data_IF_933525081859
#
_entry.id   IF_933525081859
#
_cell.length_a   1.000
_cell.length_b   1.000
_cell.length_c   1.000
_cell.angle_alpha   90.00
_cell.angle_beta   90.00
_cell.angle_gamma   90.00
#
_symmetry.space_group_name_H-M   'P 1'
#
loop_
_entity.id
_entity.type
_entity.pdbx_description
1 polymer ?
#
# COMPACT_ATOMS: atom_id res chain seq x y z
N UNK A 1 20.80 -5.54 46.47
CA UNK A 1 19.72 -5.84 46.49
C UNK A 1 20.13 -7.92 46.12
N UNK A 2 19.06 -8.90 47.14
CA UNK A 2 19.18 -9.92 47.45
C UNK A 2 18.69 -10.73 46.10
N UNK A 3 19.74 -11.18 45.59
CA UNK A 3 19.86 -12.00 43.86
C UNK A 3 18.35 -13.43 44.42
N UNK A 4 18.74 -14.10 45.18
CA UNK A 4 17.86 -14.98 45.66
C UNK A 4 16.35 -14.98 45.83
N UNK A 5 15.90 -13.64 46.52
CA UNK A 5 15.12 -13.12 46.51
C UNK A 5 13.97 -12.66 45.13
N UNK A 6 15.00 -12.11 44.19
CA UNK A 6 14.47 -11.79 43.14
C UNK A 6 13.93 -13.07 42.37
N UNK A 7 14.84 -13.84 41.88
CA UNK A 7 14.54 -15.09 41.13
C UNK A 7 13.33 -15.82 42.01
N UNK A 8 13.26 -15.78 43.47
CA UNK A 8 11.98 -16.28 43.21
C UNK A 8 10.76 -15.65 43.17
N UNK A 9 10.86 -14.38 43.77
CA UNK A 9 9.90 -13.42 43.10
C UNK A 9 9.47 -13.17 41.74
N UNK A 10 10.04 -13.79 40.85
CA UNK A 10 10.06 -13.87 39.37
C UNK A 10 9.40 -15.00 38.74
N UNK A 11 9.68 -16.35 39.50
CA UNK A 11 9.58 -17.52 39.39
C UNK A 11 7.84 -17.88 40.24
N UNK A 12 7.66 -17.06 41.15
CA UNK A 12 6.54 -17.36 41.74
C UNK A 12 5.24 -16.19 40.72
N UNK A 13 6.29 -15.09 40.37
CA UNK A 13 5.09 -13.96 39.51
C UNK A 13 4.53 -15.09 37.98
N UNK A 14 5.34 -15.93 37.58
CA UNK A 14 4.48 -16.76 36.19
C UNK A 14 3.61 -16.95 36.82
N UNK A 15 2.75 -17.31 37.96
CA UNK A 15 2.24 -18.41 38.57
C UNK A 15 0.81 -17.09 38.77
N UNK A 16 0.60 -16.23 38.73
CA UNK A 16 -0.27 -15.22 39.10
C UNK A 16 -0.94 -14.52 38.27
N UNK A 17 -0.60 -14.35 36.70
CA UNK A 17 -1.72 -13.88 35.73
C UNK A 17 -0.78 -13.01 35.00
N UNK A 18 -1.03 -12.49 33.80
CA UNK A 18 -0.29 -11.66 32.93
C UNK A 18 -0.15 -10.42 33.24
N UNK A 19 -1.09 -9.33 34.24
CA UNK A 19 -0.41 -8.48 34.65
C UNK A 19 0.01 -7.94 35.38
N UNK A 20 -0.10 -9.14 36.81
CA UNK A 20 0.55 -8.87 37.85
C UNK A 20 1.92 -9.14 37.56
N UNK A 21 2.65 -10.35 36.87
CA UNK A 21 3.85 -10.97 36.00
C UNK A 21 4.27 -9.63 35.13
N UNK A 22 3.67 -8.34 34.30
CA UNK A 22 4.33 -7.12 34.06
C UNK A 22 4.55 -6.61 35.07
N UNK A 23 4.14 -5.77 36.30
CA UNK A 23 4.09 -5.36 37.57
C UNK A 23 5.49 -5.70 38.32
N UNK A 24 5.47 -6.88 38.76
CA UNK A 24 6.34 -7.61 39.39
C UNK A 24 7.90 -7.85 37.99
N UNK A 25 8.04 -7.84 37.29
CA UNK A 25 9.12 -7.39 36.60
C UNK A 25 9.50 -6.05 36.33
N UNK A 26 8.40 -5.42 35.85
CA UNK A 26 8.95 -3.95 36.41
C UNK A 26 9.63 -3.46 37.14
N UNK A 27 9.30 -3.94 38.59
CA UNK A 27 9.14 -3.13 39.64
C UNK A 27 11.25 -4.09 40.15
N UNK A 28 11.22 -5.44 39.70
CA UNK A 28 12.62 -6.20 39.49
C UNK A 28 13.37 -5.34 38.69
N UNK A 29 13.20 -5.16 37.34
CA UNK A 29 13.86 -4.25 36.65
C UNK A 29 14.14 -2.68 37.10
N UNK A 30 13.80 -1.95 37.88
CA UNK A 30 13.57 -1.01 38.83
C UNK A 30 14.54 -1.15 39.49
N UNK A 31 14.21 -1.89 40.23
CA UNK A 31 15.37 -2.42 41.32
C UNK A 31 17.12 -2.47 41.38
N UNK A 32 16.46 -3.56 39.55
CA UNK A 32 18.55 -3.85 38.91
C UNK A 32 18.94 -2.59 38.87
N UNK A 33 18.43 -1.72 38.06
CA UNK A 33 18.69 -0.04 37.75
C UNK A 33 19.15 0.57 38.65
N UNK A 34 18.61 0.54 39.86
CA UNK A 34 18.48 1.92 41.02
C UNK A 34 19.82 0.81 41.84
N UNK A 35 20.57 -0.49 41.75
CA UNK A 35 21.84 -1.17 42.32
C UNK A 35 22.79 -0.98 41.06
N UNK A 36 22.40 -0.61 40.29
CA UNK A 36 23.25 -0.64 39.20
C UNK A 36 23.72 -2.04 38.56
N UNK A 37 23.15 -2.94 38.63
CA UNK A 37 23.39 -4.22 38.28
C UNK A 37 22.70 -4.46 37.11
N UNK A 38 23.38 -5.65 36.20
CA UNK A 38 22.60 -6.10 35.00
C UNK A 38 21.50 -7.46 35.47
N UNK A 39 20.61 -7.88 34.64
CA UNK A 39 19.98 -9.43 35.15
C UNK A 39 20.69 -10.19 35.34
N UNK A 40 20.85 -10.62 36.58
CA UNK A 40 21.80 -11.93 36.65
C UNK A 40 21.02 -13.45 36.52
N UNK A 41 20.06 -13.32 35.83
CA UNK A 41 19.60 -14.93 35.12
C UNK A 41 20.11 -15.12 33.75
N UNK A 42 19.60 -16.25 33.42
CA UNK A 42 19.82 -16.76 32.06
C UNK A 42 18.28 -16.72 31.15
N UNK A 43 18.08 -16.42 30.40
CA UNK A 43 17.04 -16.47 29.69
C UNK A 43 16.79 -17.65 28.84
N UNK A 44 16.03 -18.57 28.59
CA UNK A 44 15.92 -19.41 27.84
C UNK A 44 14.40 -19.64 26.95
N UNK A 45 14.15 -18.72 26.55
CA UNK A 45 12.99 -18.65 25.85
C UNK A 45 12.35 -17.72 25.17
N UNK A 46 11.63 -17.52 24.43
CA UNK A 46 11.13 -16.26 23.42
C UNK A 46 9.61 -15.87 23.59
N UNK A 47 8.94 -16.27 25.14
CA UNK A 47 7.80 -16.00 25.57
C UNK A 47 7.73 -15.00 25.84
N UNK A 48 7.10 -13.96 25.35
CA UNK A 48 7.35 -12.14 25.62
C UNK A 48 5.87 -12.22 26.87
N UNK A 49 5.29 -13.34 26.63
CA UNK A 49 3.98 -13.11 27.46
C UNK A 49 4.02 -13.94 28.65
N UNK A 50 4.64 -14.84 29.35
CA UNK A 50 4.63 -15.59 30.37
C UNK A 50 6.05 -16.06 30.91
N UNK A 51 7.24 -15.83 30.11
CA UNK A 51 8.89 -15.81 30.31
C UNK A 51 9.34 -14.38 31.38
N UNK A 52 8.79 -14.80 32.96
CA UNK A 52 9.27 -13.72 33.71
C UNK A 52 10.78 -13.33 33.93
N UNK A 53 11.35 -14.16 33.45
CA UNK A 53 12.89 -13.44 33.16
C UNK A 53 13.25 -13.10 32.16
N UNK A 54 12.23 -13.36 30.53
CA UNK A 54 12.38 -12.60 29.61
C UNK A 54 12.25 -11.03 29.91
N UNK A 55 10.31 -11.40 30.21
CA UNK A 55 9.86 -10.13 30.40
C UNK A 55 10.93 -9.16 31.47
N UNK A 56 11.28 -9.56 32.73
CA UNK A 56 12.10 -8.50 33.27
C UNK A 56 13.52 -7.85 32.92
N UNK A 57 13.94 -9.20 32.04
CA UNK A 57 15.22 -8.28 31.01
C UNK A 57 14.95 -7.28 29.80
N UNK A 58 13.84 -7.62 29.34
CA UNK A 58 13.16 -6.73 28.27
C UNK A 58 12.71 -5.23 28.73
N UNK A 59 11.96 -5.29 30.12
CA UNK A 59 11.85 -4.24 31.31
C UNK A 59 13.15 -3.11 31.16
N UNK A 60 13.94 -4.05 31.86
CA UNK A 60 15.30 -3.72 32.33
C UNK A 60 16.30 -3.10 31.52
N UNK A 61 16.51 -3.93 30.07
CA UNK A 61 16.93 -3.00 28.78
C UNK A 61 16.24 -2.11 28.05
N UNK A 62 15.33 -2.45 28.10
CA UNK A 62 14.21 -0.86 27.52
C UNK A 62 14.11 0.62 28.53
N UNK A 63 14.21 0.26 29.94
CA UNK A 63 14.18 1.20 30.93
C UNK A 63 15.85 2.46 30.83
N UNK A 64 16.98 1.07 30.32
CA UNK A 64 18.45 2.01 30.11
C UNK A 64 18.46 2.85 28.63
N UNK A 65 17.85 1.97 27.68
CA UNK A 65 17.46 2.63 26.35
C UNK A 65 16.70 4.34 26.41
N UNK A 66 15.78 4.29 27.51
CA UNK A 66 14.65 4.99 27.64
C UNK A 66 15.89 6.59 28.58
N UNK A 67 16.75 6.04 29.16
CA UNK A 67 17.33 6.75 30.17
C UNK A 67 18.54 7.52 28.95
N UNK A 68 19.24 6.57 28.42
CA UNK A 68 20.38 6.73 27.85
C UNK A 68 20.04 5.94 26.23
N UNK A 69 19.37 6.57 24.96
CA UNK A 69 19.66 5.73 24.21
C UNK A 69 20.37 5.82 22.84
N UNK A 70 21.48 5.33 23.56
CA UNK A 70 22.62 5.58 22.29
C UNK A 70 23.10 4.17 21.85
N UNK A 71 23.42 3.46 20.56
CA UNK A 71 24.89 2.35 20.20
C UNK A 71 25.39 2.06 21.18
N UNK A 72 26.07 2.78 22.58
CA UNK A 72 26.52 2.20 23.73
C UNK A 72 26.11 1.60 24.65
N UNK A 73 24.62 1.82 24.82
CA UNK A 73 23.78 1.44 24.96
C UNK A 73 23.31 -0.35 24.57
N UNK A 74 23.24 0.27 23.49
CA UNK A 74 23.05 -1.10 22.21
C UNK A 74 23.87 -2.06 22.39
N UNK A 75 25.49 -1.82 22.51
CA UNK A 75 26.50 -2.69 22.30
C UNK A 75 26.50 -3.21 23.55
N UNK A 76 26.06 -2.42 25.07
CA UNK A 76 25.82 -3.59 26.07
C UNK A 76 25.10 -4.49 26.32
N UNK A 77 24.00 -3.88 25.83
CA UNK A 77 22.83 -4.79 25.70
C UNK A 77 23.24 -5.85 25.10
N UNK A 78 23.77 -5.80 23.43
CA UNK A 78 24.15 -6.92 23.03
C UNK A 78 25.14 -7.70 23.42
N UNK A 79 26.39 -7.27 24.20
CA UNK A 79 26.90 -8.22 24.96
C UNK A 79 26.30 -8.73 25.58
N UNK A 80 25.08 -8.17 26.70
CA UNK A 80 24.49 -8.90 27.85
C UNK A 80 23.76 -10.11 27.15
N UNK A 81 22.98 -9.93 26.27
CA UNK A 81 22.43 -10.78 25.34
C UNK A 81 23.11 -12.35 24.84
N UNK A 82 24.71 -11.79 24.75
CA UNK A 82 25.70 -13.39 23.80
C UNK A 82 25.70 -13.61 25.14
N UNK A 83 25.62 -13.56 26.71
CA UNK A 83 25.89 -14.55 27.36
C UNK A 83 24.78 -15.09 28.20
N UNK A 84 23.92 -14.05 28.41
CA UNK A 84 22.77 -14.22 29.32
C UNK A 84 21.34 -14.81 28.17
N UNK A 85 21.85 -14.91 27.32
CA UNK A 85 20.02 -15.60 26.37
C UNK A 85 21.08 -16.95 25.65
N UNK A 86 19.80 -18.08 26.14
CA UNK A 86 20.40 -19.40 25.29
C UNK A 86 20.22 -19.41 23.63
N UNK A 87 21.77 -19.81 23.43
CA UNK A 87 21.75 -19.59 21.80
C UNK A 87 21.09 -19.73 20.59
N UNK A 88 19.92 -20.46 20.67
CA UNK A 88 18.69 -20.72 19.95
C UNK A 88 17.80 -19.97 20.02
N UNK A 89 18.21 -18.63 21.29
CA UNK A 89 16.60 -17.84 21.34
C UNK A 89 16.94 -16.14 20.84
N UNK A 90 18.71 -15.99 20.87
CA UNK A 90 19.69 -14.90 20.49
C UNK A 90 18.76 -14.27 19.05
N UNK A 91 18.61 -15.09 18.26
CA UNK A 91 18.27 -14.05 16.79
C UNK A 91 16.90 -13.59 17.40
N UNK A 92 16.20 -14.17 17.96
CA UNK A 92 14.33 -13.61 18.01
C UNK A 92 14.49 -12.63 18.87
N UNK A 93 15.32 -12.86 19.66
CA UNK A 93 15.48 -11.64 21.19
C UNK A 93 16.31 -10.15 20.41
N UNK A 94 17.15 -10.59 19.46
CA UNK A 94 18.38 -9.56 19.20
C UNK A 94 17.37 -8.34 18.30
N UNK A 95 16.46 -9.05 17.43
CA UNK A 95 15.50 -8.65 16.20
C UNK A 95 14.73 -7.82 16.67
N UNK A 96 14.39 -8.45 17.98
CA UNK A 96 12.87 -7.75 18.50
C UNK A 96 13.18 -6.83 19.22
N UNK A 97 14.51 -6.64 20.04
CA UNK A 97 14.90 -5.80 20.88
C UNK A 97 15.39 -4.64 20.33
N UNK A 98 16.53 -4.97 19.11
CA UNK A 98 17.37 -3.61 18.56
C UNK A 98 16.31 -3.04 17.64
N UNK A 99 15.12 -3.50 16.87
CA UNK A 99 13.90 -3.37 16.44
C UNK A 99 12.51 -2.35 17.17
N UNK A 100 12.25 -2.83 18.05
CA UNK A 100 11.85 -2.62 19.20
C UNK A 100 12.16 -1.31 19.86
N UNK A 101 13.59 -1.10 20.73
CA UNK A 101 13.66 -0.33 21.14
C UNK A 101 14.45 0.62 20.44
N UNK A 102 14.67 0.67 19.05
CA UNK A 102 15.11 2.09 17.97
C UNK A 102 13.56 2.58 17.93
N UNK A 103 12.41 1.85 17.68
CA UNK A 103 11.03 2.55 17.08
C UNK A 103 11.04 3.33 18.61
N UNK A 104 10.80 2.99 19.74
CA UNK A 104 10.37 4.02 20.69
C UNK A 104 11.26 4.98 21.70
N UNK A 105 12.72 5.22 20.73
CA UNK A 105 13.76 5.87 21.05
C UNK A 105 14.50 6.35 19.80
N UNK A 106 13.20 6.62 18.73
CA UNK A 106 13.00 7.28 17.32
C UNK A 106 14.07 8.64 17.24
N UNK A 107 13.20 9.43 18.30
CA UNK A 107 13.72 10.73 18.53
C UNK A 107 15.00 11.26 18.69
N UNK A 108 15.97 10.29 18.97
CA UNK A 108 17.58 10.29 19.66
C UNK A 108 18.46 10.04 18.55
N UNK A 109 18.20 10.00 17.03
CA UNK A 109 19.43 9.64 15.73
C UNK A 109 20.81 9.99 16.45
N UNK A 110 21.68 8.75 16.17
CA UNK A 110 22.87 9.53 16.42
C UNK A 110 23.25 10.24 15.07
N UNK A 111 24.03 11.10 14.99
CA UNK A 111 24.94 12.33 13.68
C UNK A 111 25.87 11.37 13.46
N UNK A 112 26.39 11.20 12.21
CA UNK A 112 27.92 10.69 11.96
C UNK A 112 28.87 10.84 12.73
N UNK A 113 29.22 11.87 13.22
CA UNK A 113 30.19 11.85 14.41
C UNK A 113 29.97 10.96 15.81
N UNK A 114 28.90 11.07 15.94
CA UNK A 114 28.91 10.22 17.75
C UNK A 114 28.58 8.77 16.96
N UNK A 115 28.18 8.71 16.29
CA UNK A 115 28.65 7.49 15.56
C UNK A 115 29.65 6.67 15.13
N UNK A 116 30.76 7.51 14.42
CA UNK A 116 32.25 7.08 14.54
C UNK A 116 33.05 7.11 15.68
N UNK A 117 32.55 7.79 16.75
CA UNK A 117 33.01 7.79 18.13
C UNK A 117 32.47 6.66 18.95
N UNK A 118 31.39 6.73 18.85
CA UNK A 118 30.87 4.93 19.29
C UNK A 118 31.57 3.70 18.64
N UNK A 119 31.75 3.96 17.28
CA UNK A 119 32.37 2.84 16.46
C UNK A 119 33.25 2.09 17.26
N UNK A 120 34.26 3.49 17.52
CA UNK A 120 35.32 3.04 17.89
C UNK A 120 35.87 2.55 19.40
N UNK A 121 35.02 2.67 19.70
CA UNK A 121 34.45 2.40 21.81
C UNK A 121 34.39 0.91 21.54
N UNK A 122 33.02 1.11 20.79
CA UNK A 122 32.36 -0.57 20.40
C UNK A 122 33.43 -1.73 20.43
N UNK A 123 34.15 -1.32 19.11
CA UNK A 123 34.72 -2.30 18.48
C UNK A 123 36.17 -2.81 19.09
N UNK A 124 36.22 -1.55 19.97
CA UNK A 124 37.81 -2.19 20.99
C UNK A 124 37.35 -2.51 22.48
N UNK A 125 36.34 -2.11 22.73
CA UNK A 125 35.86 -2.99 23.96
C UNK A 125 35.66 -4.22 23.88
N UNK A 126 35.05 -4.56 22.61
CA UNK A 126 34.33 -5.58 22.23
C UNK A 126 35.10 -6.65 21.46
N UNK A 127 36.01 -6.36 21.38
CA UNK A 127 36.99 -7.05 20.40
C UNK A 127 36.85 -7.48 19.24
N UNK A 128 35.99 -6.39 18.64
CA UNK A 128 35.44 -6.61 17.25
C UNK A 128 34.18 -7.23 16.91
N UNK A 129 33.69 -7.88 17.82
CA UNK A 129 32.49 -8.77 17.73
C UNK A 129 31.63 -8.35 16.95
N UNK A 130 31.27 -8.74 15.92
CA UNK A 130 30.44 -9.05 14.68
C UNK A 130 28.87 -9.32 15.47
N UNK A 131 28.66 -10.08 16.10
CA UNK A 131 27.09 -9.83 16.85
C UNK A 131 26.63 -8.70 17.62
N UNK A 132 27.77 -8.01 18.48
CA UNK A 132 27.62 -6.75 19.34
C UNK A 132 27.78 -5.82 18.20
N UNK A 133 28.20 -5.68 17.35
CA UNK A 133 27.99 -4.69 15.85
C UNK A 133 26.76 -4.91 15.60
N UNK A 134 26.34 -6.08 15.08
CA UNK A 134 25.17 -6.13 14.46
C UNK A 134 24.08 -5.96 14.93
N UNK A 135 23.84 -5.87 16.35
CA UNK A 135 22.73 -5.50 17.57
C UNK A 135 22.87 -4.25 17.71
N UNK A 136 23.95 -3.61 17.63
CA UNK A 136 23.91 -1.72 17.44
C UNK A 136 23.50 -1.33 16.24
N UNK A 137 23.96 -1.73 15.32
CA UNK A 137 23.27 -1.45 13.53
C UNK A 137 22.47 -1.52 13.72
N UNK A 138 21.56 -2.88 13.85
CA UNK A 138 19.87 -3.07 14.03
C UNK A 138 19.28 -1.91 14.57
N UNK A 139 19.56 -1.69 15.67
CA UNK A 139 18.98 -0.69 16.80
C UNK A 139 19.24 0.95 15.86
N UNK A 140 20.35 1.20 15.40
CA UNK A 140 20.40 2.49 14.72
C UNK A 140 19.71 2.62 13.59
N UNK A 141 20.03 1.82 12.55
CA UNK A 141 19.35 1.31 11.51
C UNK A 141 17.70 1.51 11.97
N UNK A 142 17.06 1.04 12.70
CA UNK A 142 15.75 0.93 13.13
C UNK A 142 14.94 2.25 13.41
N UNK A 143 15.96 3.19 13.89
CA UNK A 143 15.19 4.12 14.65
C UNK A 143 15.23 5.04 13.02
N UNK A 144 16.26 5.36 12.16
CA UNK A 144 16.35 5.58 10.83
C UNK A 144 15.34 5.28 9.99
N UNK A 145 14.92 4.31 10.00
CA UNK A 145 13.72 3.25 9.74
C UNK A 145 12.54 3.70 10.00
N UNK A 146 12.56 3.81 11.28
CA UNK A 146 11.28 4.63 12.27
C UNK A 146 10.92 5.73 11.83
N UNK A 147 11.82 6.72 11.53
CA UNK A 147 11.61 7.93 10.64
C UNK A 147 11.49 8.24 9.70
N UNK A 148 11.64 7.38 9.12
CA UNK A 148 11.75 7.42 7.15
C UNK A 148 12.76 7.73 6.55
N UNK A 149 13.97 8.17 7.55
CA UNK A 149 15.50 8.76 7.34
C UNK A 149 15.87 7.96 5.69
N UNK A 150 15.52 7.34 4.69
CA UNK A 150 15.58 6.57 3.87
C UNK A 150 17.02 7.03 3.44
N UNK A 151 17.61 7.98 3.23
CA UNK A 151 18.62 8.21 2.57
C UNK A 151 20.19 7.93 3.14
N UNK A 152 19.92 8.52 4.72
CA UNK A 152 20.92 8.66 5.49
C UNK A 152 20.82 6.87 6.09
N UNK A 153 19.84 6.25 6.43
CA UNK A 153 20.01 4.98 6.39
C UNK A 153 20.52 3.71 5.59
N UNK A 154 20.19 3.91 4.00
CA UNK A 154 20.79 3.79 3.00
C UNK A 154 22.52 3.92 3.57
N UNK A 155 23.30 5.24 3.59
CA UNK A 155 24.53 5.53 4.20
C UNK A 155 25.13 5.25 4.57
N UNK A 156 24.26 4.84 6.26
CA UNK A 156 24.33 3.88 7.34
C UNK A 156 24.82 2.50 6.85
N UNK A 157 24.06 1.82 6.60
CA UNK A 157 24.35 0.54 5.76
C UNK A 157 25.36 0.12 5.43
N UNK A 158 25.36 0.74 4.43
CA UNK A 158 26.98 0.97 2.96
C UNK A 158 28.09 1.56 3.61
N UNK A 159 28.06 2.16 4.41
CA UNK A 159 29.42 3.09 4.64
C UNK A 159 29.75 3.08 6.16
N UNK A 160 29.13 2.91 7.17
CA UNK A 160 29.24 3.03 8.56
C UNK A 160 30.38 2.10 9.34
N UNK A 161 31.30 2.03 10.21
CA UNK A 161 32.08 1.43 10.20
C UNK A 161 31.22 0.47 11.35
N UNK A 162 30.09 1.10 11.95
CA UNK A 162 29.37 -0.41 12.68
C UNK A 162 28.88 -1.25 11.70
N UNK A 163 28.44 -0.97 10.50
CA UNK A 163 27.46 -1.63 9.54
C UNK A 163 28.51 -2.79 8.80
N UNK A 164 30.15 -1.90 8.68
CA UNK A 164 30.80 -2.54 8.28
C UNK A 164 31.50 -4.19 8.87
N UNK A 165 31.22 -3.67 10.16
CA UNK A 165 32.27 -4.77 11.17
C UNK A 165 30.74 -5.84 11.49
N UNK A 166 29.72 -5.94 10.85
CA UNK A 166 28.96 -6.70 11.62
C UNK A 166 29.41 -7.66 10.08
N UNK A 167 30.10 -7.89 9.27
CA UNK A 167 30.53 -9.01 8.79
C UNK A 167 29.51 -9.60 7.80
N UNK A 168 29.56 -11.17 8.01
CA UNK A 168 28.52 -12.41 7.93
C UNK A 168 27.61 -11.88 8.01
N UNK A 169 27.20 -11.36 9.48
CA UNK A 169 25.67 -10.78 9.51
C UNK A 169 24.86 -9.91 8.62
N UNK A 170 26.15 -9.15 7.95
CA UNK A 170 25.32 -7.73 6.69
C UNK A 170 24.05 -9.22 5.91
N UNK A 171 24.45 -10.44 5.49
CA UNK A 171 23.93 -11.27 5.07
C UNK A 171 22.13 -11.75 5.59
N UNK A 172 22.28 -11.64 6.63
CA UNK A 172 21.05 -11.98 7.27
C UNK A 172 20.01 -11.17 6.85
N UNK A 173 18.72 -12.09 6.91
CA UNK A 173 17.50 -11.39 6.55
C UNK A 173 17.04 -9.97 6.47
N UNK A 174 17.28 -9.79 7.83
CA UNK A 174 16.40 -8.89 8.34
C UNK A 174 17.44 -7.34 7.70
N UNK A 175 18.86 -7.48 7.97
CA UNK A 175 19.62 -6.58 7.32
C UNK A 175 19.50 -6.67 5.49
N UNK A 176 19.14 -7.26 4.71
CA UNK A 176 18.78 -6.82 3.73
C UNK A 176 17.17 -6.55 3.63
N UNK A 177 16.67 -6.89 4.57
CA UNK A 177 14.96 -6.41 4.86
C UNK A 177 15.54 -4.45 4.58
N UNK A 178 16.38 -4.20 5.59
CA UNK A 178 16.71 -2.70 5.70
C UNK A 178 17.15 -1.84 4.71
N UNK A 179 17.98 -2.59 4.01
CA UNK A 179 18.66 -2.30 2.45
C UNK A 179 17.36 -2.03 2.07
N UNK A 180 16.59 -2.80 1.39
CA UNK A 180 15.26 -2.60 0.98
C UNK A 180 14.79 -1.64 1.17
N UNK A 181 13.95 -1.42 2.48
CA UNK A 181 13.47 -0.46 3.16
C UNK A 181 14.41 1.12 2.25
N UNK A 182 15.41 1.14 2.96
CA UNK A 182 16.18 2.20 2.41
C UNK A 182 15.83 2.81 0.78
N UNK A 183 16.10 1.52 0.06
CA UNK A 183 16.18 1.60 -1.22
C UNK A 183 14.82 2.36 -1.86
N UNK A 184 13.42 1.70 -1.27
CA UNK A 184 12.84 1.81 -1.43
C UNK A 184 12.45 3.43 -1.72
N UNK A 185 12.79 3.85 -0.22
CA UNK A 185 12.28 5.21 -0.22
C UNK A 185 13.57 6.34 -0.81
N UNK A 186 14.68 5.56 -1.05
CA UNK A 186 16.05 6.71 -1.70
C UNK A 186 15.49 7.11 -3.45
N UNK A 187 15.22 8.27 -3.35
CA UNK A 187 15.47 9.07 -4.78
C UNK A 187 16.26 8.26 -5.43
N UNK A 188 17.55 7.90 -5.49
CA UNK A 188 18.34 7.49 -6.53
C UNK A 188 18.48 6.49 -6.73
N UNK A 189 17.96 5.41 -5.95
CA UNK A 189 17.78 4.07 -6.20
C UNK A 189 16.73 3.61 -7.41
N UNK A 190 16.51 2.67 -8.15
CA UNK A 190 15.22 2.29 -8.98
C UNK A 190 14.43 1.25 -7.63
N UNK A 191 13.42 1.13 -7.88
CA UNK A 191 12.06 0.64 -7.94
C UNK A 191 12.58 -1.32 -7.76
N UNK A 192 13.50 -1.36 -9.08
CA UNK A 192 13.67 -2.69 -9.43
C UNK A 192 14.86 -3.45 -8.05
N UNK A 193 15.92 -2.56 -8.16
CA UNK A 193 16.61 -2.82 -7.63
C UNK A 193 16.46 -3.05 -6.26
N UNK A 194 15.37 -1.99 -5.82
CA UNK A 194 14.84 -2.18 -4.08
C UNK A 194 14.12 -3.61 -3.86
N UNK A 195 13.02 -4.49 -5.19
CA UNK A 195 12.62 -4.83 -5.15
C UNK A 195 13.51 -6.50 -5.52
N UNK A 196 14.27 -6.33 -5.91
CA UNK A 196 15.69 -8.01 -6.06
C UNK A 196 16.06 -7.56 -4.32
N UNK A 197 16.33 -6.88 -3.69
CA UNK A 197 16.87 -6.85 -2.14
C UNK A 197 15.31 -7.40 -1.35
N UNK A 198 14.26 -6.64 -1.40
CA UNK A 198 13.18 -7.62 -0.84
C UNK A 198 13.09 -8.80 -1.32
N UNK A 199 12.91 -9.67 -2.49
CA UNK A 199 12.91 -10.77 -3.05
C UNK A 199 14.03 -11.85 -2.23
N UNK A 200 15.18 -11.01 -1.99
CA UNK A 200 16.13 -12.02 -1.43
C UNK A 200 16.00 -11.77 -0.22
N UNK A 201 15.73 -10.79 0.79
CA UNK A 201 15.23 -10.80 1.92
C UNK A 201 13.88 -11.89 2.14
N UNK A 202 12.81 -11.91 1.32
CA UNK A 202 11.69 -12.81 1.62
C UNK A 202 11.67 -13.77 0.92
N UNK A 203 12.72 -14.19 0.22
CA UNK A 203 12.93 -15.48 -0.17
C UNK A 203 13.97 -16.32 0.34
N UNK A 204 14.29 -15.89 1.66
CA UNK A 204 15.78 -16.32 2.66
C UNK A 204 15.12 -17.80 2.93
N UNK A 205 15.54 -19.13 3.46
CA UNK A 205 15.36 -19.87 4.52
C UNK A 205 15.17 -19.42 5.95
N UNK A 206 15.55 -18.30 6.07
CA UNK A 206 16.10 -17.92 7.51
C UNK A 206 15.23 -16.83 8.05
N UNK A 207 14.42 -16.38 7.16
CA UNK A 207 12.97 -15.47 6.92
C UNK A 207 12.48 -15.14 8.61
N UNK A 208 12.93 -14.49 9.64
CA UNK A 208 12.09 -13.81 10.73
C UNK A 208 10.64 -13.57 10.19
N UNK A 209 10.17 -13.48 11.30
CA UNK A 209 8.47 -12.45 11.28
C UNK A 209 9.08 -10.78 11.51
N UNK A 210 10.20 -10.33 12.07
CA UNK A 210 10.56 -9.26 11.78
C UNK A 210 11.04 -8.99 10.56
N UNK A 211 11.83 -9.64 10.02
CA UNK A 211 12.06 -9.55 8.22
C UNK A 211 10.75 -9.30 7.52
N UNK A 212 9.73 -10.42 7.66
CA UNK A 212 8.42 -10.01 7.03
C UNK A 212 7.83 -8.90 7.49
N UNK A 213 8.14 -8.10 8.79
CA UNK A 213 7.56 -6.91 9.23
C UNK A 213 8.23 -5.55 8.41
N UNK A 214 9.67 -5.91 8.21
CA UNK A 214 10.44 -5.11 7.87
C UNK A 214 10.57 -4.83 6.03
N UNK A 215 10.36 -5.81 5.24
CA UNK A 215 9.47 -6.08 3.79
C UNK A 215 8.41 -5.36 3.70
N UNK A 216 7.52 -5.96 4.54
CA UNK A 216 5.98 -5.48 4.19
C UNK A 216 5.95 -3.66 4.72
N UNK A 217 6.54 -3.21 5.55
CA UNK A 217 7.06 -2.07 5.78
C UNK A 217 7.44 -1.19 4.92
N UNK A 218 8.42 -1.49 4.24
CA UNK A 218 9.16 -1.00 3.09
C UNK A 218 8.47 -0.95 2.00
N UNK A 219 7.52 -1.92 1.45
CA UNK A 219 6.81 -1.55 -0.02
C UNK A 219 5.36 -0.46 0.15
N UNK A 220 4.92 -0.94 2.00
CA UNK A 220 3.81 0.59 2.26
C UNK A 220 4.25 1.89 2.34
N UNK A 221 5.69 1.77 2.20
CA UNK A 221 6.41 3.20 2.99
C UNK A 221 7.20 3.71 0.95
N UNK A 222 7.60 3.08 0.28
CA UNK A 222 8.02 2.84 -1.10
C UNK A 222 7.78 3.91 -1.91
N UNK A 223 8.11 5.27 -2.40
CA UNK A 223 7.42 5.79 -3.55
C UNK A 223 7.08 4.85 -4.46
N UNK A 224 5.98 5.91 -5.11
CA UNK A 224 4.96 5.01 -5.91
C UNK A 224 6.02 4.21 -7.26
N UNK A 225 5.72 3.24 -7.18
CA UNK A 225 5.96 2.11 -8.75
C UNK A 225 4.69 1.54 -8.66
N UNK A 226 4.68 1.12 -10.04
CA UNK A 226 4.02 0.20 -11.28
C UNK A 226 3.53 -1.23 -10.17
N UNK A 227 3.11 -2.04 -10.06
CA UNK A 227 2.73 -3.45 -9.21
C UNK A 227 2.86 -2.81 -7.92
N UNK A 228 3.28 -1.94 -6.95
CA UNK A 228 3.72 -1.79 -5.62
C UNK A 228 2.05 -2.23 -4.91
N UNK A 229 1.04 -1.90 -4.87
CA UNK A 229 -0.18 -2.64 -4.68
C UNK A 229 -0.47 -4.04 -4.69
N UNK A 230 -0.55 -4.41 -5.22
CA UNK A 230 -0.27 -5.81 -5.89
C UNK A 230 0.99 -6.58 -5.21
N UNK A 231 1.85 -6.30 -5.36
CA UNK A 231 3.18 -7.28 -4.43
C UNK A 231 3.02 -7.02 -3.09
N UNK A 232 2.57 -5.77 -2.69
CA UNK A 232 2.11 -5.67 -1.17
C UNK A 232 0.75 -6.50 -0.69
N UNK A 233 -0.21 -6.64 -1.54
CA UNK A 233 -1.16 -7.00 -1.30
C UNK A 233 -0.47 -8.90 -1.41
N UNK A 234 0.20 -9.17 -2.63
CA UNK A 234 0.72 -10.47 -2.26
C UNK A 234 1.42 -11.16 -1.08
N UNK A 235 2.14 -10.40 -0.89
CA UNK A 235 2.93 -10.41 0.10
C UNK A 235 2.63 -10.83 1.59
N UNK A 236 1.58 -9.69 2.07
CA UNK A 236 0.96 -9.37 3.36
C UNK A 236 -0.15 -10.46 3.41
N UNK A 237 -0.72 -11.21 2.61
CA UNK A 237 -1.56 -12.28 2.18
C UNK A 237 -0.88 -13.24 2.78
N UNK A 238 0.32 -14.25 2.15
CA UNK A 238 1.13 -14.57 2.57
C UNK A 238 1.84 -14.42 4.05
N UNK A 239 1.88 -13.41 4.37
CA UNK A 239 2.44 -13.18 6.12
C UNK A 239 1.38 -13.90 7.07
N UNK A 240 -0.06 -13.24 6.53
CA UNK A 240 -1.20 -13.11 7.48
C UNK A 240 -1.59 -14.82 7.41
N UNK A 241 -1.25 -15.90 6.43
CA UNK A 241 -1.31 -17.18 6.57
C UNK A 241 -0.53 -17.57 6.90
N UNK A 242 0.69 -17.32 7.55
CA UNK A 242 1.76 -17.89 8.08
C UNK A 242 1.44 -17.23 9.74
N UNK A 243 0.97 -16.54 9.88
CA UNK A 243 0.87 -15.61 11.37
C UNK A 243 -0.07 -14.88 11.37
N UNK A 244 -1.98 -15.44 11.69
CA UNK A 244 -2.89 -15.05 11.99
C UNK A 244 -3.41 -13.94 12.83
N UNK A 245 -2.33 -13.96 13.78
CA UNK A 245 -2.76 -13.53 14.56
C UNK A 245 -2.20 -12.22 15.06
N UNK A 246 -1.65 -11.69 14.13
CA UNK A 246 -0.34 -10.29 13.80
C UNK A 246 -0.47 -9.46 13.25
N UNK A 247 -1.39 -8.87 14.21
CA UNK A 247 -2.37 -7.41 13.69
C UNK A 247 -1.72 -6.25 12.43
N UNK A 248 -0.49 -6.36 12.33
CA UNK A 248 0.43 -5.39 11.87
C UNK A 248 0.56 -6.19 10.14
N UNK A 249 0.61 -7.26 10.15
CA UNK A 249 0.14 -7.62 8.88
C UNK A 249 -1.12 -7.73 8.27
N UNK A 250 -2.17 -7.89 8.97
CA UNK A 250 -3.46 -7.41 8.79
C UNK A 250 -3.34 -6.21 8.11
N UNK A 251 -3.36 -5.04 9.07
CA UNK A 251 -2.61 -3.84 8.87
C UNK A 251 -2.33 -3.55 7.44
N UNK A 252 -0.93 -4.33 6.89
CA UNK A 252 -0.47 -4.53 5.61
C UNK A 252 -0.84 -4.83 4.59
N UNK A 253 -1.77 -5.94 4.46
CA UNK A 253 -2.74 -6.60 3.86
C UNK A 253 -3.91 -5.63 3.37
N UNK A 254 -4.59 -5.03 4.02
CA UNK A 254 -5.57 -3.79 4.19
C UNK A 254 -4.72 -2.76 3.11
N UNK A 255 -3.31 -2.19 3.68
CA UNK A 255 -2.79 -1.19 3.09
C UNK A 255 -2.96 -1.61 1.51
N UNK A 256 -2.41 -2.94 0.99
CA UNK A 256 -2.55 -3.49 -0.06
C UNK A 256 -3.46 -3.57 -0.99
N UNK A 257 -4.97 -4.11 -0.20
CA UNK A 257 -5.87 -4.38 -0.96
C UNK A 257 -6.50 -2.63 -1.35
N UNK A 258 -6.39 -2.02 -0.26
CA UNK A 258 -6.90 0.00 -0.70
C UNK A 258 -5.77 0.33 -2.05
N UNK A 259 -5.14 0.04 -1.54
CA UNK A 259 -3.79 0.19 -2.84
C UNK A 259 -4.28 -0.41 -4.50
N UNK A 260 -4.93 -1.69 -4.21
CA UNK A 260 -5.31 -2.57 -5.61
C UNK A 260 -6.98 -1.98 -5.65
N UNK A 261 -7.24 -0.93 -5.30
CA UNK A 261 -8.86 -0.83 -4.98
C UNK A 261 -10.00 -1.69 -4.75
N UNK A 262 -9.10 -2.69 -4.20
CA UNK A 262 -10.02 -3.82 -3.45
C UNK A 262 -10.86 -3.23 -2.16
N UNK A 263 -11.45 -2.10 -1.69
CA UNK A 263 -11.72 -1.35 -0.86
C UNK A 263 -12.97 -2.32 0.38
N UNK A 264 -13.61 -3.52 -0.31
CA UNK A 264 -14.27 -3.97 0.87
C UNK A 264 -14.06 -4.70 1.50
N UNK A 265 -12.69 -5.61 0.97
CA UNK A 265 -11.77 -6.89 1.58
C UNK A 265 -10.73 -6.34 2.22
N UNK A 266 -10.22 -4.45 1.80
CA UNK A 266 -9.90 -3.73 3.14
C UNK A 266 -10.41 -3.66 3.60
N UNK A 267 -11.53 -3.12 4.05
CA UNK A 267 -12.47 -2.87 5.39
C UNK A 267 -12.76 -4.06 6.16
N UNK A 268 -13.01 -5.28 5.39
CA UNK A 268 -13.06 -6.51 6.80
C UNK A 268 -11.30 -6.71 7.17
N UNK A 269 -10.96 -6.67 6.48
CA UNK A 269 -9.39 -6.90 6.87
C UNK A 269 -8.80 -5.95 8.08
N UNK A 270 -9.07 -4.64 7.79
CA UNK A 270 -8.72 -3.28 8.57
C UNK A 270 -9.47 -3.17 10.29
N UNK A 271 -10.57 -3.86 9.80
CA UNK A 271 -11.51 -4.37 11.23
C UNK A 271 -10.82 -5.67 11.66
N UNK A 272 -10.39 -6.33 11.20
CA UNK A 272 -9.72 -7.41 12.06
C UNK A 272 -8.28 -7.10 12.66
N UNK A 273 -7.50 -6.23 12.03
CA UNK A 273 -6.01 -5.57 12.46
C UNK A 273 -6.30 -4.92 13.54
N UNK A 274 -7.59 -3.88 13.68
CA UNK A 274 -8.08 -3.55 15.05
C UNK A 274 -8.90 -4.47 16.23
N UNK A 275 -9.08 -5.35 15.76
CA UNK A 275 -9.81 -6.67 17.05
C UNK A 275 -8.25 -7.02 17.82
N UNK A 276 -7.72 -7.41 16.48
CA UNK A 276 -6.16 -8.15 17.26
C UNK A 276 -4.96 -7.31 17.98
N UNK A 277 -5.74 -5.52 17.64
CA UNK A 277 -4.64 -5.10 18.37
C UNK A 277 -4.79 -4.76 19.80
N UNK A 278 -3.09 -5.19 20.49
CA UNK A 278 -3.38 -5.60 22.29
C UNK A 278 -4.42 -4.26 22.82
N UNK A 279 -4.80 -4.61 23.56
CA UNK A 279 -5.64 -3.52 24.52
C UNK A 279 -4.70 -3.50 25.72
N UNK A 280 -3.97 -3.95 25.82
CA UNK A 280 -2.40 -3.56 26.36
C UNK A 280 -1.24 -3.25 25.56
N UNK A 281 -0.90 -2.10 24.85
CA UNK A 281 0.57 -2.02 24.32
C UNK A 281 1.17 -1.26 25.83
N UNK A 282 2.00 -1.02 25.48
CA UNK A 282 3.35 -0.29 26.49
C UNK A 282 3.17 1.47 26.30
N UNK A 283 2.47 1.53 27.57
CA UNK A 283 0.97 2.65 26.91
C UNK A 283 1.34 3.87 26.21
N UNK A 284 2.11 4.45 25.65
CA UNK A 284 2.78 5.13 24.35
C UNK A 284 2.16 4.41 23.07
N UNK A 285 2.71 3.08 22.62
CA UNK A 285 2.34 2.72 21.31
C UNK A 285 1.03 1.91 21.15
N UNK A 286 0.17 1.92 22.22
CA UNK A 286 -1.37 1.23 21.19
C UNK A 286 -2.35 2.56 20.71
N UNK A 287 -2.55 3.75 21.54
CA UNK A 287 -3.17 4.72 21.19
C UNK A 287 -2.31 5.09 19.97
N UNK A 288 -1.13 5.24 19.78
CA UNK A 288 -0.43 5.60 18.28
C UNK A 288 -0.76 4.68 17.20
N UNK A 289 -1.22 3.52 17.64
CA UNK A 289 -1.22 2.33 16.03
C UNK A 289 -2.65 2.07 16.57
N UNK A 290 -3.29 2.72 17.10
CA UNK A 290 -5.12 2.69 17.09
C UNK A 290 -5.32 3.52 15.88
N UNK A 291 -5.08 5.08 16.31
CA UNK A 291 -4.84 6.06 15.71
C UNK A 291 -4.76 5.69 14.12
N UNK A 292 -3.74 5.31 14.01
CA UNK A 292 -2.69 4.79 12.37
C UNK A 292 -4.09 3.85 11.62
N UNK A 293 -4.38 2.64 12.55
CA UNK A 293 -5.62 2.33 11.96
C UNK A 293 -6.65 2.28 11.32
N UNK A 294 -7.21 3.40 12.17
CA UNK A 294 -8.68 4.15 12.13
C UNK A 294 -8.60 5.38 10.57
N UNK A 295 -6.88 5.81 11.03
CA UNK A 295 -6.87 6.70 10.19
C UNK A 295 -7.07 5.72 8.88
N UNK A 296 -6.27 4.49 8.63
CA UNK A 296 -6.21 3.84 7.26
C UNK A 296 -7.80 3.42 7.03
N UNK A 297 -8.46 2.69 7.90
CA UNK A 297 -9.85 3.00 7.45
C UNK A 297 -10.65 3.97 7.16
N UNK A 298 -10.68 5.08 7.33
CA UNK A 298 -11.06 6.05 7.19
C UNK A 298 -10.91 6.30 5.63
N UNK A 299 -9.58 6.15 5.38
CA UNK A 299 -8.73 6.26 3.39
C UNK A 299 -9.98 5.78 2.84
N UNK A 300 -9.91 4.03 3.59
CA UNK A 300 -10.32 2.88 2.63
C UNK A 300 -11.84 3.53 2.20
N UNK A 301 -12.68 3.99 3.22
CA UNK A 301 -13.83 4.17 2.79
C UNK A 301 -13.95 5.27 2.20
N UNK A 302 -13.03 6.74 2.26
CA UNK A 302 -13.48 7.80 1.41
C UNK A 302 -13.26 7.15 0.08
N UNK A 303 -11.79 6.39 -0.02
CA UNK A 303 -11.91 5.70 -1.80
C UNK A 303 -12.73 4.82 -1.75
N UNK A 304 -13.87 4.09 -1.03
CA UNK A 304 -14.96 3.16 -1.95
C UNK A 304 -16.25 4.41 -2.01
N UNK A 305 -16.33 5.22 -1.39
CA UNK A 305 -17.59 6.02 -1.82
C UNK A 305 -17.15 6.61 -3.18
N UNK A 306 -15.78 7.13 -3.24
CA UNK A 306 -15.44 8.09 -4.71
C UNK A 306 -15.47 6.94 -5.63
N UNK A 307 -15.18 5.01 -5.57
CA UNK A 307 -14.96 4.76 -6.59
C UNK A 307 -16.93 4.51 -7.07
N UNK A 308 -17.64 4.00 -5.56
CA UNK A 308 -18.90 4.20 -5.98
C UNK A 308 -19.80 5.52 -7.31
N UNK A 309 -19.18 6.68 -6.45
CA UNK A 309 -19.87 8.09 -7.15
C UNK A 309 -19.14 8.03 -8.60
N UNK A 310 -18.01 7.38 -9.09
CA UNK A 310 -16.96 7.52 -10.38
C UNK A 310 -18.00 6.48 -11.38
N UNK A 311 -18.20 5.28 -10.79
CA UNK A 311 -19.15 4.12 -11.47
C UNK A 311 -20.60 4.58 -11.52
N UNK A 312 -20.87 5.21 -10.73
CA UNK A 312 -22.37 5.92 -11.17
C UNK A 312 -22.33 7.21 -12.15
N UNK A 313 -21.28 8.18 -12.16
CA UNK A 313 -20.96 9.05 -13.26
C UNK A 313 -20.95 8.61 -14.33
N UNK A 314 -19.59 7.22 -14.47
CA UNK A 314 -19.57 6.96 -15.64
C UNK A 314 -21.16 6.28 -16.30
N UNK A 315 -21.84 5.55 -15.84
CA UNK A 315 -23.29 4.80 -15.92
C UNK A 315 -23.93 5.86 -16.81
N UNK A 316 -24.13 6.83 -15.77
CA UNK A 316 -25.04 8.37 -15.80
C UNK A 316 -24.40 9.17 -17.78
N UNK A 317 -22.83 9.11 -17.87
CA UNK A 317 -22.66 9.38 -19.06
C UNK A 317 -22.75 7.95 -20.35
N UNK A 318 -23.09 6.99 -19.98
CA UNK A 318 -23.11 6.01 -20.91
C UNK A 318 -24.45 6.52 -21.18
N UNK A 319 -25.07 6.40 -20.52
CA UNK A 319 -26.83 6.95 -20.94
C UNK A 319 -27.41 7.91 -21.47
N UNK A 320 -26.29 8.83 -21.08
CA UNK A 320 -26.51 9.77 -22.49
C UNK A 320 -25.98 10.41 -23.71
N UNK A 321 -24.89 9.55 -23.80
CA UNK A 321 -24.38 9.44 -25.02
C UNK A 321 -24.95 8.21 -25.98
N UNK A 322 -25.40 7.45 -25.03
CA UNK A 322 -26.98 6.22 -25.66
C UNK A 322 -27.87 6.92 -26.00
N UNK A 323 -28.34 8.10 -25.53
CA UNK A 323 -29.36 8.62 -26.20
C UNK A 323 -29.26 10.06 -26.96
N UNK A 324 -28.19 10.27 -26.91
CA UNK A 324 -27.38 11.71 -27.95
C UNK A 324 -27.17 10.79 -29.06
N UNK A 325 -26.65 9.57 -29.12
CA UNK A 325 -26.51 8.36 -30.54
C UNK A 325 -27.96 8.29 -31.35
N UNK A 326 -29.29 8.32 -30.36
CA UNK A 326 -30.40 7.65 -30.76
C UNK A 326 -31.28 9.31 -31.27
N UNK A 327 -31.05 10.23 -30.83
CA UNK A 327 -31.09 11.76 -31.14
C UNK A 327 -30.30 11.72 -32.49
N UNK A 328 -29.38 11.38 -32.65
CA UNK A 328 -28.32 12.02 -33.72
C UNK A 328 -29.15 11.48 -35.05
N UNK A 329 -29.06 9.72 -34.59
CA UNK A 329 -30.06 9.10 -35.78
C UNK A 329 -31.25 9.33 -35.92
N UNK A 330 -32.28 10.02 -35.30
CA UNK A 330 -33.43 10.43 -35.38
C UNK A 330 -33.60 12.07 -35.74
N UNK A 331 -32.49 12.70 -35.69
CA UNK A 331 -31.94 13.98 -36.72
C UNK A 331 -31.63 14.41 -38.07
N UNK A 332 -30.89 12.52 -38.13
CA UNK A 332 -30.08 12.58 -39.59
C UNK A 332 -31.39 11.98 -40.13
N UNK A 333 -32.46 11.16 -39.73
CA UNK A 333 -33.63 10.71 -40.56
C UNK A 333 -34.77 11.41 -41.02
N UNK A 334 -34.68 12.39 -40.20
CA UNK A 334 -35.78 13.80 -40.03
C UNK A 334 -35.22 14.52 -41.19
N UNK A 335 -33.62 15.32 -41.17
CA UNK A 335 -33.10 16.04 -42.66
C UNK A 335 -33.05 15.11 -43.75
N UNK A 336 -33.57 13.86 -43.79
CA UNK A 336 -32.93 12.44 -44.85
C UNK A 336 -34.81 13.09 -45.74
N UNK A 337 -35.69 12.93 -44.49
CA UNK A 337 -36.88 12.93 -45.18
C UNK A 337 -37.66 14.67 -45.40
N UNK A 338 -37.08 15.89 -44.93
CA UNK A 338 -37.23 16.78 -45.32
C UNK A 338 -36.44 17.38 -46.31
N UNK A 339 -35.35 17.00 -46.65
CA UNK A 339 -34.43 16.92 -48.18
C UNK A 339 -35.51 16.27 -49.18
N UNK A 340 -36.22 14.91 -48.96
CA UNK A 340 -36.96 14.64 -50.12
C UNK A 340 -38.50 15.24 -49.93
N UNK A 341 -38.53 15.76 -48.60
CA UNK A 341 -40.38 16.63 -49.34
C UNK A 341 -39.82 18.03 -50.21
N UNK A 342 -39.11 18.44 -49.80
CA UNK A 342 -38.23 19.81 -50.30
C UNK A 342 -37.95 19.67 -51.91
N UNK A 343 -37.69 18.45 -52.34
CA UNK A 343 -36.71 18.19 -53.68
C UNK A 343 -38.05 18.01 -54.71
N UNK A 344 -39.86 17.12 -54.29
CA UNK A 344 -40.99 16.84 -54.66
C UNK A 344 -41.68 18.32 -54.78
N UNK A 345 -41.59 18.90 -53.33
CA UNK A 345 -41.89 20.23 -53.81
C UNK A 345 -41.69 21.12 -55.21
N UNK A 346 -40.46 20.97 -55.24
CA UNK A 346 -39.83 22.00 -55.68
C UNK A 346 -40.10 21.48 -57.53
N UNK A 347 -39.82 20.36 -57.57
CA UNK A 347 -40.15 19.41 -59.22
C UNK A 347 -41.81 20.29 -59.04
N UNK A 348 -42.60 19.85 -58.15
CA UNK A 348 -44.34 20.16 -58.53
C UNK A 348 -44.04 21.47 -58.76
N UNK A 349 -43.37 22.40 -58.53
CA UNK A 349 -43.64 23.78 -58.34
C UNK A 349 -42.67 24.05 -59.35
N UNK A 350 -41.41 23.78 -60.02
CA UNK A 350 -41.00 23.94 -61.54
C UNK A 350 -41.86 23.05 -62.86
N UNK A 351 -42.74 22.26 -62.22
CA UNK A 351 -43.80 21.67 -63.54
C UNK A 351 -45.02 22.49 -63.27
N UNK A 352 -45.17 23.39 -62.28
CA UNK A 352 -46.28 23.60 -62.33
C UNK A 352 -46.06 25.28 -63.41
N UNK A 353 -45.32 25.94 -62.75
CA UNK A 353 -44.51 27.09 -63.90
C UNK A 353 -44.49 27.26 -65.08
N UNK A 354 -43.79 25.55 -65.20
CA UNK A 354 -43.77 25.38 -66.71
C UNK A 354 -44.69 24.94 -67.53
N UNK A 355 -45.77 24.05 -67.26
CA UNK A 355 -46.70 24.05 -67.43
C UNK A 355 -47.41 25.40 -67.69
N UNK A 356 -47.92 26.37 -67.05
CA UNK A 356 -48.21 27.45 -67.03
C UNK A 356 -47.86 28.14 -68.18
N UNK A 357 -46.59 28.66 -68.23
CA UNK A 357 -45.88 29.44 -69.53
C UNK A 357 -45.70 28.65 -70.67
N UNK A 358 -45.85 27.89 -70.70
CA UNK A 358 -46.38 26.93 -72.02
C UNK A 358 -47.65 27.17 -72.42
N UNK A 359 -48.69 27.30 -71.72
CA UNK A 359 -49.93 27.70 -71.42
C UNK A 359 -50.56 28.79 -71.95
N UNK A 360 -49.80 29.48 -71.67
CA UNK A 360 -49.42 31.05 -71.72
C UNK A 360 -48.88 31.79 -73.41
N UNK A 361 -48.16 30.78 -73.54
CA UNK A 361 -46.92 31.44 -74.75
C UNK A 361 -47.80 31.04 -76.10
N UNK A 362 -49.21 30.65 -76.19
CA UNK A 362 -49.83 30.97 -77.37
C UNK A 362 -49.54 30.67 -78.72
N UNK A 363 -50.46 29.57 -79.57
CA UNK A 363 -50.71 29.16 -80.31
C UNK A 363 -51.21 27.64 -80.79
N UNK A 364 -50.84 27.15 -79.74
CA UNK A 364 -51.46 25.07 -79.88
C UNK A 364 -52.57 24.65 -79.69
N UNK A 365 -53.13 24.15 -80.59
CA UNK A 365 -54.80 23.61 -80.72
C UNK A 365 -54.84 22.88 -79.72
N UNK A 366 -56.42 22.32 -79.25
CA UNK A 366 -56.47 21.91 -78.11
C UNK A 366 -56.44 20.63 -78.05
N UNK A 367 -56.28 19.75 -79.31
CA UNK A 367 -55.92 18.34 -78.66
C UNK A 367 -54.00 18.48 -78.72
N UNK A 368 -53.27 19.11 -79.14
CA UNK A 368 -52.00 19.08 -78.57
C UNK A 368 -51.28 19.75 -77.17
N UNK A 369 -52.76 20.83 -76.56
CA UNK A 369 -52.82 21.25 -75.13
C UNK A 369 -53.47 19.86 -73.88
N UNK A 370 -53.89 19.03 -74.63
CA UNK A 370 -54.36 17.81 -73.63
C UNK A 370 -53.52 16.60 -74.20
N UNK A 371 -52.44 16.82 -75.05
CA UNK A 371 -51.44 15.26 -75.05
C UNK A 371 -50.30 16.04 -74.51
N UNK A 372 -49.95 17.48 -74.22
CA UNK A 372 -49.23 18.06 -73.81
C UNK A 372 -49.02 17.89 -72.38
N UNK A 373 -50.43 18.63 -71.74
CA UNK A 373 -51.17 18.20 -70.01
C UNK A 373 -50.44 17.06 -70.25
N UNK A 374 -51.01 15.73 -70.49
CA UNK A 374 -51.14 14.02 -70.67
C UNK A 374 -49.38 13.72 -70.58
N UNK A 375 -48.88 13.92 -71.36
CA UNK A 375 -47.56 13.52 -71.63
C UNK A 375 -46.33 14.01 -70.21
N UNK A 376 -46.93 15.64 -69.88
CA UNK A 376 -46.18 15.78 -68.86
C UNK A 376 -46.80 15.40 -67.08
N UNK A 377 -48.17 15.15 -66.75
CA UNK A 377 -48.20 14.45 -65.89
C UNK A 377 -47.96 13.48 -66.08
N UNK A 378 -48.05 12.42 -66.85
CA UNK A 378 -47.21 11.14 -67.01
C UNK A 378 -45.73 11.20 -66.20
N UNK A 379 -45.02 12.14 -67.37
CA UNK A 379 -43.58 12.43 -66.58
C UNK A 379 -43.67 12.81 -65.69
N UNK A 380 -44.29 13.68 -64.83
CA UNK A 380 -44.52 13.74 -63.33
C UNK A 380 -44.50 12.49 -62.63
N UNK A 381 -45.64 11.72 -63.12
CA UNK A 381 -45.99 10.84 -62.48
C UNK A 381 -44.86 9.57 -62.58
N UNK A 382 -43.78 9.29 -62.95
CA UNK A 382 -42.55 8.50 -63.58
C UNK A 382 -41.85 9.38 -63.02
N UNK A 383 -41.65 10.63 -63.02
CA UNK A 383 -40.44 11.09 -61.38
C UNK A 383 -41.09 11.04 -60.35
N UNK A 384 -42.27 11.27 -59.54
CA UNK A 384 -42.51 10.97 -58.43
C UNK A 384 -42.18 9.22 -58.21
N UNK A 385 -42.56 8.45 -58.85
CA UNK A 385 -42.51 6.98 -58.86
C UNK A 385 -40.85 6.56 -58.47
N UNK A 386 -40.05 7.11 -59.88
CA UNK A 386 -38.94 7.10 -59.55
C UNK A 386 -37.85 7.37 -58.56
N UNK A 387 -38.53 9.05 -57.97
CA UNK A 387 -38.05 9.43 -56.48
C UNK A 387 -38.34 8.32 -55.27
N UNK A 388 -39.64 8.14 -55.47
CA UNK A 388 -40.03 7.29 -54.49
C UNK A 388 -39.47 5.84 -54.56
N UNK A 389 -39.53 5.19 -55.52
CA UNK A 389 -38.53 3.61 -55.38
C UNK A 389 -37.27 3.86 -55.44
N UNK A 390 -36.77 5.32 -56.13
CA UNK A 390 -35.24 5.44 -55.42
C UNK A 390 -34.74 5.92 -53.80
N UNK A 391 -36.06 6.69 -53.58
CA UNK A 391 -35.68 6.47 -51.81
C UNK A 391 -36.01 5.45 -51.17
N UNK A 392 -37.12 4.56 -51.65
CA UNK A 392 -37.18 3.26 -50.75
C UNK A 392 -36.24 2.15 -51.05
N UNK A 393 -35.37 2.37 -52.11
CA UNK A 393 -34.09 1.39 -52.68
C UNK A 393 -33.13 1.98 -51.70
N UNK A 394 -32.83 3.04 -51.64
CA UNK A 394 -31.21 3.39 -50.67
C UNK A 394 -32.07 3.27 -49.24
N UNK A 395 -33.16 3.67 -48.69
CA UNK A 395 -33.90 3.57 -47.82
C UNK A 395 -33.77 1.49 -46.81
N UNK A 396 -34.22 0.57 -47.58
CA UNK A 396 -33.94 -0.36 -48.07
C UNK A 396 -32.25 -0.98 -47.54
N UNK A 397 -31.74 -0.41 -48.34
CA UNK A 397 -30.21 -0.92 -48.51
C UNK A 397 -30.01 -0.68 -47.19
N UNK A 398 -29.81 0.30 -46.61
CA UNK A 398 -29.38 0.62 -45.72
C UNK A 398 -29.86 -0.08 -43.88
N UNK A 399 -31.10 -0.57 -44.24
CA UNK A 399 -31.85 -1.19 -42.98
C UNK A 399 -31.62 -2.68 -42.81
N UNK A 400 -30.75 -3.55 -43.66
CA UNK A 400 -29.45 -4.53 -43.71
C UNK A 400 -28.85 -4.46 -43.56
N UNK A 401 -27.67 -4.33 -42.92
CA UNK A 401 -26.15 -4.66 -42.51
C UNK A 401 -26.56 -6.28 -41.96
#
# INVERSE_FOLDING_TARGET
MDEKALLEGLRQAATTGSRELDRIAEAAAVELIAGGAEPPFRVRSVDFATDPFLICADRYWRLRFLELPTVDTAARCAHWVAHAVDAEHRRDIVEKWALGYAFITRDTVESARELTEASGVILEEHHGSAAIAYFATLYHAGKLRANFDFDDLRLFLDSSLLAMACDEHRAQPVFVALEAFAAFGSRTITSEHAVTLLERAWNSPERSPHTIDVCLNALSAAAPFDEQGHLLRARAQEAVTVVPDNHIFHFRLATGQRMCRDYDNALDTIDVALRLLPAIGNRGSHKLLQEQYLHERDIIQQGRQLAEWSAEQQRRWAEQDASNAELRRTMQNSTVRAIELVTVFTAAIAFAVGSLQVTLAGTLSVSDRIWMIATFGIGLLVFALLIITGTWWITRHRRNP
#
